data_IF_816247138795
#
_entry.id   IF_816247138795
#
_cell.length_a   1.000
_cell.length_b   1.000
_cell.length_c   1.000
_cell.angle_alpha   90.00
_cell.angle_beta   90.00
_cell.angle_gamma   90.00
#
_symmetry.space_group_name_H-M   'P 1'
#
loop_
_entity.id
_entity.type
_entity.pdbx_description
1 polymer ?
#
# COMPACT_ATOMS: atom_id res chain seq x y z
N UNK A 1 -1.44 12.79 -1.63
CA UNK A 1 -1.84 11.73 -0.92
C UNK A 1 -0.53 10.52 -1.04
N UNK A 2 -0.69 9.65 -0.44
CA UNK A 2 0.38 8.54 -0.52
C UNK A 2 -0.03 7.22 0.36
N UNK A 3 -0.42 6.18 -0.99
CA UNK A 3 -1.07 5.27 -0.98
C UNK A 3 0.22 3.69 -1.08
N UNK A 4 -0.86 2.80 -0.51
CA UNK A 4 0.29 1.90 -0.32
C UNK A 4 -0.69 0.34 -0.88
N UNK A 5 -0.49 -0.56 -1.48
CA UNK A 5 -0.79 -1.76 -2.21
C UNK A 5 0.30 -2.65 -1.30
N UNK A 6 -0.41 -3.59 -0.75
CA UNK A 6 -0.40 -5.27 -0.59
C UNK A 6 -0.02 -5.70 -1.74
N UNK A 7 1.03 -7.37 -1.83
CA UNK A 7 0.86 -8.26 -2.47
C UNK A 7 -0.55 -8.90 -2.16
N UNK A 8 -0.86 -9.58 -3.62
CA UNK A 8 -2.38 -10.24 -3.84
C UNK A 8 -1.94 -11.84 -3.57
N UNK A 9 -1.23 -12.19 -3.70
CA UNK A 9 -0.61 -13.69 -3.69
C UNK A 9 0.30 -14.41 -2.68
N UNK A 10 0.17 -15.86 -1.96
CA UNK A 10 1.09 -16.62 -1.30
C UNK A 10 2.74 -15.84 -1.42
N UNK A 11 2.94 -15.70 -2.38
CA UNK A 11 4.20 -15.24 -2.90
C UNK A 11 4.70 -13.65 -2.55
N UNK A 12 3.82 -12.71 -2.60
CA UNK A 12 3.83 -11.60 -2.36
C UNK A 12 3.29 -10.70 -1.09
N UNK A 13 3.20 -11.98 -0.23
CA UNK A 13 2.62 -11.66 1.07
C UNK A 13 3.57 -10.53 2.31
N UNK A 14 4.68 -9.94 1.24
CA UNK A 14 5.52 -9.53 2.53
C UNK A 14 6.09 -8.51 1.47
N UNK A 15 5.05 -8.38 0.13
CA UNK A 15 5.21 -7.40 -0.92
C UNK A 15 4.76 -5.96 -0.49
N UNK A 16 5.05 -4.72 -0.51
CA UNK A 16 4.75 -3.38 0.03
C UNK A 16 4.99 -2.78 -1.39
N UNK A 17 3.91 -2.14 -2.48
CA UNK A 17 4.01 -1.05 -3.14
C UNK A 17 3.44 0.36 -2.49
N UNK A 18 4.52 1.13 -2.90
CA UNK A 18 3.76 2.61 -2.32
C UNK A 18 3.85 3.44 -3.68
N UNK A 19 2.84 4.40 -3.60
CA UNK A 19 2.40 5.63 -4.65
C UNK A 19 2.52 7.14 -3.89
N UNK A 20 3.59 7.74 -4.76
CA UNK A 20 3.03 9.14 -3.79
C UNK A 20 2.31 10.53 -4.74
N UNK A 21 1.77 11.23 -4.49
CA UNK A 21 0.77 12.04 -5.45
C UNK A 21 1.40 13.18 -4.91
N UNK A 22 0.79 14.52 -5.91
CA UNK A 22 1.18 14.30 -7.22
C UNK A 22 2.63 13.42 -7.56
N UNK A 23 2.70 12.87 -8.08
CA UNK A 23 3.90 11.51 -8.73
C UNK A 23 3.61 11.81 -10.48
N UNK A 24 4.57 10.89 -11.12
CA UNK A 24 4.32 10.51 -12.55
C UNK A 24 3.14 9.69 -12.77
N UNK A 25 2.59 8.84 -11.94
CA UNK A 25 1.66 7.96 -12.24
C UNK A 25 0.33 9.17 -11.30
N UNK A 26 -1.32 9.23 -12.68
CA UNK A 26 -1.99 9.39 -11.42
C UNK A 26 -2.70 8.31 -10.67
N UNK A 27 -3.65 8.23 -9.38
CA UNK A 27 -4.34 7.50 -8.89
C UNK A 27 -4.62 6.38 -9.83
N UNK A 28 -5.51 6.36 -10.64
CA UNK A 28 -5.93 5.32 -11.96
C UNK A 28 -5.00 4.75 -12.72
N UNK A 29 -3.50 5.30 -12.98
CA UNK A 29 -2.50 4.86 -13.63
C UNK A 29 -1.33 4.49 -12.51
N UNK A 30 -1.24 4.15 -11.56
CA UNK A 30 -0.78 3.62 -10.24
C UNK A 30 -1.67 2.26 -9.74
N UNK A 31 -2.94 2.36 -9.59
CA UNK A 31 -4.02 1.20 -9.09
C UNK A 31 -4.90 1.08 -10.20
N UNK A 32 -4.68 0.32 -11.43
CA UNK A 32 -5.46 -0.29 -12.48
C UNK A 32 -6.67 -1.70 -12.10
N UNK A 33 -8.12 -0.74 -12.65
CA UNK A 33 -8.96 -1.42 -12.20
C UNK A 33 -8.63 -3.31 -12.78
N UNK A 34 -8.15 -4.36 -11.95
CA UNK A 34 -8.04 -5.40 -12.82
C UNK A 34 -9.09 -6.06 -13.23
N UNK A 35 -8.91 -6.59 -14.54
CA UNK A 35 -10.27 -7.06 -15.39
C UNK A 35 -11.17 -8.20 -14.80
N UNK A 36 -10.32 -9.08 -14.18
CA UNK A 36 -10.95 -9.91 -13.42
C UNK A 36 -9.85 -10.77 -12.42
N UNK A 37 -10.12 -10.59 -10.85
CA UNK A 37 -10.05 -10.86 -9.98
C UNK A 37 -10.12 -12.49 -9.50
N UNK A 38 -9.86 -13.73 -9.55
CA UNK A 38 -10.70 -14.78 -9.57
C UNK A 38 -10.48 -15.00 -8.16
N UNK A 39 -11.41 -15.06 -7.82
CA UNK A 39 -12.05 -15.17 -6.05
C UNK A 39 -11.38 -16.94 -5.46
N UNK A 40 -10.27 -16.45 -5.32
CA UNK A 40 -9.96 -17.59 -4.46
C UNK A 40 -10.92 -18.52 -3.10
N UNK A 41 -11.33 -19.57 -3.41
CA UNK A 41 -12.00 -19.74 -1.74
C UNK A 41 -11.57 -19.59 -1.19
N UNK A 42 -11.84 -18.78 0.25
CA UNK A 42 -11.23 -18.67 1.59
C UNK A 42 -11.43 -20.47 2.41
N UNK A 43 -11.06 -20.57 3.36
CA UNK A 43 -11.19 -21.77 4.78
C UNK A 43 -12.93 -21.32 4.68
N UNK A 44 -13.14 -22.23 5.41
CA UNK A 44 -14.49 -21.78 6.03
C UNK A 44 -14.57 -20.75 7.43
N UNK A 45 -13.38 -20.81 8.14
CA UNK A 45 -13.47 -20.02 9.70
C UNK A 45 -12.77 -18.38 9.27
N UNK A 46 -12.19 -18.52 7.78
CA UNK A 46 -11.87 -17.26 7.42
C UNK A 46 -13.13 -16.44 7.07
N UNK A 47 -13.81 -17.03 5.83
CA UNK A 47 -14.92 -16.69 5.56
C UNK A 47 -15.81 -16.75 6.19
N UNK A 48 -16.20 -16.70 7.86
CA UNK A 48 -17.14 -16.61 8.73
C UNK A 48 -16.56 -15.29 9.16
N UNK A 49 -15.43 -15.10 9.12
CA UNK A 49 -14.62 -13.84 9.96
C UNK A 49 -15.05 -12.23 8.99
N UNK A 50 -14.74 -12.96 7.94
CA UNK A 50 -14.64 -11.68 6.03
C UNK A 50 -16.39 -11.34 6.38
N UNK A 51 -17.26 -12.55 6.44
CA UNK A 51 -18.80 -11.99 6.39
C UNK A 51 -18.92 -11.79 7.61
N UNK A 52 -18.82 -12.01 8.63
CA UNK A 52 -19.06 -11.08 10.12
C UNK A 52 -18.20 -9.60 9.41
N UNK A 53 -17.69 -9.15 9.34
CA UNK A 53 -16.98 -7.68 8.87
C UNK A 53 -15.46 -7.88 10.12
N UNK A 54 -14.95 -8.79 10.43
CA UNK A 54 -14.24 -9.19 11.23
C UNK A 54 -12.84 -8.72 10.55
N UNK A 55 -12.57 -9.32 9.73
CA UNK A 55 -11.72 -8.61 8.95
C UNK A 55 -11.74 -8.24 7.13
N UNK A 56 -10.76 -7.92 6.83
CA UNK A 56 -11.12 -7.39 5.61
C UNK A 56 -10.08 -8.55 4.46
N UNK A 57 -11.10 -9.18 4.03
CA UNK A 57 -10.48 -10.42 2.47
C UNK A 57 -9.37 -10.07 1.91
N UNK A 58 -8.94 -8.92 2.05
CA UNK A 58 -6.98 -8.63 1.50
C UNK A 58 -6.26 -8.66 3.09
N UNK A 59 -6.84 -9.06 3.91
CA UNK A 59 -6.20 -9.73 5.50
C UNK A 59 -6.00 -11.20 5.74
N UNK A 60 -6.95 -11.97 4.31
CA UNK A 60 -7.31 -13.14 4.51
C UNK A 60 -6.24 -13.78 3.14
N UNK A 61 -5.23 -13.92 3.62
CA UNK A 61 -4.22 -14.86 2.56
C UNK A 61 -4.48 -16.22 3.03
N UNK A 62 -4.59 -17.47 2.22
CA UNK A 62 -4.32 -19.15 2.61
C UNK A 62 -3.09 -18.92 2.26
N UNK A 63 -2.18 -19.25 3.15
CA UNK A 63 -0.87 -19.61 2.41
C UNK A 63 -0.68 -21.16 2.99
N UNK A 64 -0.58 -22.26 2.31
CA UNK A 64 -0.13 -23.65 2.22
C UNK A 64 -1.19 -24.31 3.53
N UNK A 65 -3.02 -23.85 3.63
CA UNK A 65 -4.06 -24.04 4.47
C UNK A 65 -3.94 -23.29 5.83
N UNK A 66 -2.66 -22.67 6.09
CA UNK A 66 -2.68 -21.79 7.38
C UNK A 66 -2.64 -20.16 6.35
N UNK A 67 -3.73 -19.73 7.67
CA UNK A 67 -4.07 -18.40 7.71
C UNK A 67 -3.48 -17.09 8.82
N UNK A 68 -2.44 -16.81 7.71
CA UNK A 68 -1.54 -15.68 8.37
C UNK A 68 -2.41 -14.48 8.23
N UNK A 69 -2.44 -13.69 9.02
CA UNK A 69 -3.08 -12.11 9.48
C UNK A 69 -1.65 -11.58 8.43
N UNK A 70 -2.30 -10.55 7.82
CA UNK A 70 -0.94 -9.58 7.01
C UNK A 70 -0.64 -8.29 8.16
N UNK A 71 -1.19 -8.14 9.50
CA UNK A 71 -0.82 -6.98 10.32
C UNK A 71 0.55 -6.32 10.22
N UNK A 72 1.09 -7.68 9.91
CA UNK A 72 2.71 -7.09 10.31
C UNK A 72 3.03 -6.02 8.96
N UNK A 73 2.85 -6.65 7.59
CA UNK A 73 2.99 -5.78 6.62
C UNK A 73 2.80 -4.59 6.11
N UNK A 74 1.04 -4.84 6.62
CA UNK A 74 0.50 -3.58 6.67
C UNK A 74 0.87 -2.42 7.52
N UNK A 75 0.93 -3.12 8.98
CA UNK A 75 1.65 -2.28 9.81
C UNK A 75 2.73 -1.60 9.07
N UNK A 76 3.70 -2.24 8.41
CA UNK A 76 4.79 -1.63 8.39
C UNK A 76 4.77 -0.30 6.43
N UNK A 77 3.61 -0.89 5.87
CA UNK A 77 3.15 -0.49 4.93
C UNK A 77 2.70 0.94 5.49
N UNK A 78 1.94 1.09 6.41
CA UNK A 78 1.47 2.45 6.96
C UNK A 78 2.82 3.19 7.31
N UNK A 79 3.86 2.61 8.66
CA UNK A 79 5.14 3.06 9.02
C UNK A 79 5.80 3.65 7.48
N UNK A 80 5.90 2.53 6.36
CA UNK A 80 7.07 3.55 5.28
C UNK A 80 6.32 5.13 4.89
N UNK A 81 4.69 4.85 4.83
CA UNK A 81 4.18 5.96 4.02
C UNK A 81 4.00 7.18 5.75
N UNK A 82 4.13 7.34 6.81
CA UNK A 82 4.10 8.20 8.00
C UNK A 82 5.73 8.47 7.18
N UNK A 83 6.76 7.83 7.01
CA UNK A 83 7.88 7.88 7.26
C UNK A 83 8.12 9.30 5.92
N UNK A 84 7.79 8.73 4.95
CA UNK A 84 7.48 9.42 3.49
C UNK A 84 6.84 10.82 3.59
N UNK A 85 5.69 10.93 4.04
CA UNK A 85 5.23 12.36 4.50
C UNK A 85 6.09 12.88 5.70
N UNK A 86 6.57 12.47 6.86
CA UNK A 86 7.80 13.07 7.38
C UNK A 86 9.15 13.53 7.05
N UNK A 87 9.65 13.18 5.74
CA UNK A 87 10.74 13.38 4.60
C UNK A 87 10.06 14.78 3.88
N UNK A 88 8.51 14.29 3.05
CA UNK A 88 8.32 15.69 2.37
C UNK A 88 7.71 16.59 3.07
N UNK A 89 7.42 16.72 4.45
CA UNK A 89 7.56 17.69 5.13
C UNK A 89 8.80 18.06 5.35
N UNK A 90 9.87 17.74 5.91
CA UNK A 90 11.12 18.48 6.01
C UNK A 90 12.04 18.68 4.92
N UNK A 91 12.12 18.31 3.63
CA UNK A 91 13.01 18.48 2.38
C UNK A 91 11.65 18.36 1.13
N UNK A 92 10.88 18.00 1.15
CA UNK A 92 10.28 18.26 -0.09
C UNK A 92 10.20 17.06 -0.85
N UNK A 93 10.84 16.60 -0.46
CA UNK A 93 11.04 14.72 -1.14
C UNK A 93 10.71 13.76 -0.82
N UNK A 94 9.60 13.32 -1.84
CA UNK A 94 8.91 11.85 -1.13
C UNK A 94 9.22 10.84 -2.55
N UNK A 95 9.28 9.69 -2.42
CA UNK A 95 9.46 8.50 -3.35
C UNK A 95 7.66 8.23 -4.01
N UNK A 96 7.45 8.78 -5.40
CA UNK A 96 6.29 8.54 -6.30
C UNK A 96 6.04 7.29 -6.33
N UNK A 97 6.99 6.71 -6.57
CA UNK A 97 6.93 4.56 -6.43
C UNK A 97 8.23 4.12 -5.78
N UNK A 98 7.80 3.71 -4.71
CA UNK A 98 8.56 2.64 -3.90
C UNK A 98 7.94 0.95 -4.49
N UNK A 99 8.39 0.36 -3.98
CA UNK A 99 8.57 -1.48 -4.38
C UNK A 99 9.78 -1.58 -2.62
N UNK A 100 8.92 -2.43 -2.19
CA UNK A 100 9.82 -3.08 -1.31
C UNK A 100 9.44 -4.60 -0.43
N UNK A 101 10.33 -5.60 -0.22
CA UNK A 101 9.94 -6.77 0.49
C UNK A 101 10.36 -6.46 2.01
N UNK A 102 9.59 -7.26 3.02
CA UNK A 102 9.92 -7.46 4.44
C UNK A 102 10.40 -9.01 3.97
N UNK A 103 10.74 -9.55 2.84
CA UNK A 103 11.67 -11.34 2.89
C UNK A 103 13.44 -10.32 3.13
N UNK A 104 13.14 -9.37 2.23
CA UNK A 104 14.73 -8.47 2.25
C UNK A 104 14.77 -7.21 1.64
N UNK A 105 14.63 -6.29 2.80
CA UNK A 105 14.40 -5.12 2.25
C UNK A 105 15.79 -4.30 1.73
N UNK A 106 16.64 -4.95 1.45
CA UNK A 106 17.97 -4.20 0.88
C UNK A 106 17.89 -4.37 -0.67
N UNK A 107 16.45 -5.64 -1.01
CA UNK A 107 15.81 -5.49 -2.60
C UNK A 107 14.95 -3.95 -3.22
N UNK A 108 14.70 -2.87 -1.87
CA UNK A 108 13.87 -2.12 -1.63
C UNK A 108 14.54 -0.87 -3.21
N UNK A 109 13.29 -1.02 -4.16
CA UNK A 109 13.96 -0.06 -5.04
C UNK A 109 12.35 1.25 -4.78
N UNK A 110 13.40 2.65 -5.44
CA UNK A 110 12.21 3.66 -5.34
C UNK A 110 12.53 4.34 -6.13
N UNK A 111 11.62 5.40 -7.30
CA UNK A 111 12.29 6.44 -7.13
C UNK A 111 11.81 7.84 -6.47
N UNK A 112 12.73 8.76 -7.08
CA UNK A 112 12.65 9.90 -5.83
C UNK A 112 11.90 10.78 -6.75
N UNK A 113 10.95 11.82 -6.23
CA UNK A 113 10.23 12.56 -6.46
C UNK A 113 10.84 14.00 -5.68
N UNK A 114 10.57 15.07 -6.19
CA UNK A 114 10.86 16.70 -5.78
C UNK A 114 9.74 17.21 -5.32
N UNK A 115 9.03 18.01 -4.67
CA UNK A 115 7.59 19.02 -4.47
C UNK A 115 8.54 19.91 -5.02
N UNK A 116 7.41 21.14 -6.15
CA UNK A 116 8.10 21.73 -6.82
C UNK A 116 8.07 23.20 -5.92
N UNK A 117 7.29 23.01 -4.66
CA UNK A 117 7.79 23.92 -3.44
C UNK A 117 8.07 23.15 -2.01
N UNK A 118 9.33 22.99 -1.11
CA UNK A 118 9.21 22.83 -0.14
C UNK A 118 8.26 23.42 0.82
N UNK A 119 7.92 22.71 1.91
CA UNK A 119 6.97 23.09 2.85
C UNK A 119 5.51 23.21 2.60
N UNK A 120 5.04 22.89 1.74
CA UNK A 120 3.22 22.33 1.69
C UNK A 120 3.20 21.53 1.31
N UNK A 121 2.91 20.26 1.96
CA UNK A 121 2.31 19.01 1.39
C UNK A 121 1.11 19.19 0.45
N UNK A 122 0.50 18.87 -0.54
CA UNK A 122 -0.79 19.65 -1.59
C UNK A 122 -1.69 18.71 -0.72
N UNK A 123 -1.54 18.00 0.30
CA UNK A 123 -2.27 17.54 1.02
C UNK A 123 -3.86 18.96 2.04
N UNK A 124 -2.87 19.68 2.20
CA UNK A 124 -4.17 20.84 2.13
C UNK A 124 -4.96 21.20 1.69
N UNK A 125 -4.99 21.23 -0.07
CA UNK A 125 -5.60 21.88 -0.76
C UNK A 125 -6.55 20.50 -1.23
N UNK A 126 -6.70 19.51 -0.89
CA UNK A 126 -8.05 18.85 -1.22
C UNK A 126 -9.30 18.55 -0.34
N UNK A 127 -9.36 19.88 0.17
CA UNK A 127 -10.97 20.29 0.85
C UNK A 127 -11.51 22.11 0.60
N UNK A 128 -11.68 22.06 -0.96
CA UNK A 128 -12.21 22.85 -1.34
C UNK A 128 -13.05 22.12 -2.75
N UNK A 129 -13.87 21.49 -2.94
CA UNK A 129 -14.76 21.39 -3.92
C UNK A 129 -15.78 20.29 -4.19
N UNK A 130 -16.81 20.24 -3.65
CA UNK A 130 -17.95 19.63 -4.12
C UNK A 130 -17.76 17.89 -3.32
#
# INVERSE_FOLDING_TARGET
MLDAGLGATPSEIFDIRTHGFPGTRSPKQAWPEPDSRPEMPLDPPLQELVDAGRIDRCAAVTIAGRSLAVPSTEAAAAAIQVAQACQAVRDGGFFDLADVTLVNCRRATGRRHALARPGILPFLQARSEY
#
